data_IF_973196803417
#
_entry.id   IF_973196803417
#
_cell.length_a   1.000
_cell.length_b   1.000
_cell.length_c   1.000
_cell.angle_alpha   90.00
_cell.angle_beta   90.00
_cell.angle_gamma   90.00
#
_symmetry.space_group_name_H-M   'P 1'
#
loop_
_entity.id
_entity.type
_entity.pdbx_description
1 polymer ?
#
# COMPACT_ATOMS: atom_id res chain seq x y z
N UNK A 1 13.32 -15.75 -10.00
CA UNK A 1 12.47 -16.57 -8.96
C UNK A 1 12.31 -15.17 -7.70
N UNK A 2 11.16 -15.48 -7.12
CA UNK A 2 10.77 -14.33 -6.35
C UNK A 2 11.35 -14.87 -4.76
N UNK A 3 12.20 -13.40 -4.30
CA UNK A 3 12.63 -14.30 -3.14
C UNK A 3 12.21 -13.92 -1.66
N UNK A 4 11.06 -13.52 -1.53
CA UNK A 4 10.07 -12.85 -0.57
C UNK A 4 8.42 -12.60 -0.86
N UNK A 5 7.68 -13.42 -0.49
CA UNK A 5 6.20 -12.68 -0.83
C UNK A 5 5.89 -11.21 0.04
N UNK A 6 5.28 -10.21 -0.53
CA UNK A 6 5.13 -9.15 -0.27
C UNK A 6 3.42 -8.77 0.06
N UNK A 7 2.93 -8.55 1.15
CA UNK A 7 1.49 -7.99 0.99
C UNK A 7 0.88 -7.33 0.11
N UNK A 8 1.62 -6.38 -0.42
CA UNK A 8 1.41 -6.23 -2.07
C UNK A 8 1.19 -7.50 -2.97
N UNK A 9 2.02 -8.32 -2.63
CA UNK A 9 2.12 -9.39 -4.05
C UNK A 9 1.01 -10.46 -3.37
N UNK A 10 0.83 -10.62 -2.48
CA UNK A 10 -0.44 -11.62 -1.63
C UNK A 10 -1.98 -10.99 -2.16
N UNK A 11 -1.79 -9.71 -2.26
CA UNK A 11 -3.24 -8.89 -2.28
C UNK A 11 -3.07 -9.19 -3.74
N UNK A 12 -2.15 -9.04 -4.74
CA UNK A 12 -2.16 -9.08 -6.28
C UNK A 12 -2.62 -9.76 -6.86
N UNK A 13 -2.29 -11.24 -5.86
CA UNK A 13 -2.55 -12.50 -6.12
C UNK A 13 -3.73 -13.07 -6.02
N UNK A 14 -4.49 -12.82 -4.75
CA UNK A 14 -5.73 -12.53 -4.24
C UNK A 14 -7.08 -11.76 -4.76
N UNK A 15 -6.30 -10.55 -6.00
CA UNK A 15 -7.53 -9.61 -6.78
C UNK A 15 -7.15 -9.95 -8.04
N UNK A 16 -5.97 -9.99 -8.64
CA UNK A 16 -5.35 -9.99 -10.07
C UNK A 16 -4.74 -10.60 -9.90
N UNK A 17 -4.60 -12.74 -10.12
CA UNK A 17 -3.78 -13.22 -10.41
C UNK A 17 -3.15 -12.92 -11.83
N UNK A 18 -3.50 -12.74 -12.92
CA UNK A 18 -2.31 -12.26 -14.00
C UNK A 18 -1.59 -11.23 -13.53
N UNK A 19 -1.68 -10.06 -12.87
CA UNK A 19 -1.34 -8.60 -12.28
C UNK A 19 -0.23 -9.20 -11.15
N UNK A 20 -0.55 -10.10 -10.20
CA UNK A 20 0.80 -11.32 -9.67
C UNK A 20 1.71 -10.94 -10.70
N UNK A 21 1.02 -12.44 -11.81
CA UNK A 21 2.80 -12.54 -12.11
C UNK A 21 3.27 -12.00 -13.39
N UNK A 22 2.64 -11.00 -14.21
CA UNK A 22 2.84 -9.82 -14.73
C UNK A 22 4.14 -8.87 -13.64
N UNK A 23 3.72 -8.38 -12.43
CA UNK A 23 4.69 -7.31 -11.85
C UNK A 23 5.69 -8.37 -10.75
N UNK A 24 5.30 -9.47 -10.18
CA UNK A 24 6.25 -10.16 -9.12
C UNK A 24 7.23 -11.31 -9.71
N UNK A 25 6.83 -11.34 -11.24
CA UNK A 25 6.69 -13.00 -11.64
C UNK A 25 8.35 -12.44 -12.70
N UNK A 26 7.28 -11.84 -13.69
CA UNK A 26 7.98 -11.43 -15.00
C UNK A 26 8.84 -10.09 -15.01
N UNK A 27 8.53 -9.33 -13.69
CA UNK A 27 8.70 -8.07 -13.35
C UNK A 27 8.59 -7.16 -14.29
N UNK A 28 7.45 -6.77 -14.69
CA UNK A 28 6.74 -6.07 -16.11
C UNK A 28 5.56 -5.31 -15.07
N UNK A 29 6.64 -4.21 -14.41
CA UNK A 29 6.17 -3.24 -13.73
C UNK A 29 5.87 -2.25 -14.71
N UNK A 30 4.51 -1.56 -14.85
CA UNK A 30 4.66 -0.09 -14.84
C UNK A 30 5.32 0.70 -14.46
N UNK A 31 6.48 1.60 -15.42
CA UNK A 31 7.15 2.73 -15.11
C UNK A 31 6.68 3.83 -14.22
N UNK A 32 5.44 4.27 -14.29
CA UNK A 32 4.42 4.75 -14.19
C UNK A 32 4.20 4.67 -12.66
N UNK A 33 4.45 5.99 -11.79
CA UNK A 33 4.01 5.70 -10.53
C UNK A 33 2.68 6.92 -10.21
N UNK A 34 1.89 6.76 -8.99
CA UNK A 34 1.05 8.37 -8.79
C UNK A 34 2.08 8.72 -7.99
N UNK A 35 1.66 10.26 -8.14
CA UNK A 35 2.01 10.95 -6.97
C UNK A 35 1.23 11.11 -5.78
N UNK A 36 0.38 10.56 -5.20
CA UNK A 36 0.15 9.66 -4.13
C UNK A 36 0.92 8.89 -3.21
N UNK A 37 1.30 8.12 -4.17
CA UNK A 37 2.44 6.93 -3.61
C UNK A 37 3.85 7.84 -3.20
N UNK A 38 4.18 8.83 -3.88
CA UNK A 38 4.99 9.78 -3.43
C UNK A 38 5.06 10.47 -2.29
N UNK A 39 4.19 11.02 -2.11
CA UNK A 39 3.38 11.97 -0.83
C UNK A 39 3.58 10.95 0.07
N UNK A 40 3.35 9.74 -0.21
CA UNK A 40 2.94 8.70 1.11
C UNK A 40 4.42 8.10 1.81
N UNK A 41 5.25 7.80 0.61
CA UNK A 41 6.27 7.75 0.98
C UNK A 41 7.61 8.65 1.64
N UNK A 42 7.34 10.14 1.19
CA UNK A 42 7.80 11.04 1.88
C UNK A 42 7.66 11.17 3.09
N UNK A 43 6.25 11.14 3.76
CA UNK A 43 5.02 11.12 5.14
C UNK A 43 5.89 10.25 6.01
N UNK A 44 6.28 8.79 5.24
CA UNK A 44 6.48 7.88 5.95
C UNK A 44 7.98 8.02 6.29
N UNK A 45 8.99 8.56 5.57
CA UNK A 45 10.59 9.03 5.74
C UNK A 45 10.62 10.14 6.63
N UNK A 46 9.63 11.07 6.67
CA UNK A 46 9.25 12.54 7.72
C UNK A 46 9.58 11.52 9.04
N UNK A 47 8.47 10.94 8.93
CA UNK A 47 8.04 10.24 10.40
C UNK A 47 8.99 9.26 11.40
N UNK A 48 9.37 8.47 10.41
CA UNK A 48 10.46 7.56 10.73
C UNK A 48 11.54 8.04 11.41
N UNK A 49 12.05 9.36 10.44
CA UNK A 49 13.31 10.12 10.71
C UNK A 49 12.96 11.03 11.83
N UNK A 50 11.77 11.49 12.43
CA UNK A 50 11.50 12.52 13.68
C UNK A 50 11.03 11.27 14.70
N UNK A 51 10.45 10.22 14.69
CA UNK A 51 10.91 9.42 15.88
C UNK A 51 11.89 8.96 15.97
N UNK A 52 12.97 8.33 14.98
CA UNK A 52 14.22 7.92 15.52
C UNK A 52 15.61 8.49 16.18
N UNK A 53 15.55 9.40 15.45
CA UNK A 53 16.75 10.36 15.09
C UNK A 53 16.19 11.88 16.59
N UNK A 54 14.85 11.93 16.49
CA UNK A 54 14.71 13.20 17.24
C UNK A 54 15.21 14.35 16.56
N UNK A 55 14.48 15.42 15.86
CA UNK A 55 14.31 16.42 14.76
C UNK A 55 13.04 17.31 14.48
N UNK A 56 13.09 18.14 14.06
CA UNK A 56 12.53 18.48 13.50
C UNK A 56 11.44 18.27 12.15
N UNK A 57 10.11 17.62 12.36
CA UNK A 57 9.79 17.44 11.27
C UNK A 57 9.61 17.59 9.66
N UNK A 58 9.86 19.12 10.20
CA UNK A 58 10.06 20.40 8.59
C UNK A 58 10.99 19.91 8.02
N UNK A 59 12.27 20.02 8.61
CA UNK A 59 13.18 20.17 7.99
C UNK A 59 13.63 18.77 7.13
N UNK A 60 13.20 17.38 7.96
CA UNK A 60 13.37 16.31 7.20
C UNK A 60 12.17 16.39 5.85
N UNK A 61 11.11 17.11 5.88
CA UNK A 61 10.09 17.24 4.81
C UNK A 61 10.48 18.01 3.82
N UNK A 62 11.06 18.73 3.62
CA UNK A 62 12.11 19.59 2.43
C UNK A 62 13.06 18.87 2.13
N UNK A 63 14.15 18.10 3.03
CA UNK A 63 15.03 17.05 2.75
C UNK A 63 14.63 15.94 1.61
N UNK A 64 13.39 14.95 2.41
CA UNK A 64 12.69 14.19 1.20
C UNK A 64 11.97 14.63 0.18
N UNK A 65 11.69 16.10 0.25
CA UNK A 65 10.79 16.43 -1.10
C UNK A 65 11.84 16.67 -2.33
N UNK A 66 12.87 17.43 -1.80
CA UNK A 66 13.78 17.35 -2.87
C UNK A 66 14.94 16.10 -2.75
N UNK A 67 14.84 15.75 -2.67
CA UNK A 67 15.31 14.07 -2.77
C UNK A 67 14.29 13.51 -4.03
N UNK A 68 13.01 13.56 -3.81
CA UNK A 68 12.18 12.89 -4.87
C UNK A 68 12.23 13.68 -5.85
N UNK A 69 12.35 15.17 -6.10
CA UNK A 69 12.48 16.12 -7.27
C UNK A 69 13.09 16.00 -8.04
N UNK A 70 14.79 15.75 -7.08
CA UNK A 70 15.82 15.02 -8.10
C UNK A 70 15.79 14.07 -9.01
N UNK A 71 15.03 12.79 -8.14
CA UNK A 71 14.86 11.45 -8.94
C UNK A 71 13.67 11.92 -10.06
N UNK A 72 13.02 12.39 -9.89
CA UNK A 72 11.91 12.94 -10.79
C UNK A 72 12.61 13.74 -12.05
N UNK A 73 13.31 14.73 -11.32
CA UNK A 73 14.26 15.60 -13.07
C UNK A 73 15.28 14.69 -13.29
N UNK A 74 15.64 13.01 -13.12
CA UNK A 74 16.53 12.23 -13.78
C UNK A 74 15.85 11.22 -14.05
N UNK A 75 14.23 11.27 -14.15
CA UNK A 75 13.51 10.31 -14.87
C UNK A 75 13.41 9.01 -14.33
N UNK A 76 14.71 9.20 -13.17
CA UNK A 76 13.91 7.94 -11.82
C UNK A 76 12.96 7.82 -11.38
N UNK A 77 11.99 8.14 -11.56
CA UNK A 77 10.37 8.33 -11.13
C UNK A 77 9.51 9.15 -12.39
N UNK A 78 8.70 8.25 -12.97
CA UNK A 78 7.74 8.81 -13.74
C UNK A 78 6.51 9.01 -13.12
N UNK A 79 5.35 9.91 -13.54
CA UNK A 79 4.33 9.88 -13.11
C UNK A 79 3.21 9.68 -14.17
N UNK A 80 1.85 8.91 -13.81
CA UNK A 80 0.61 8.95 -15.13
C UNK A 80 0.18 10.53 -14.61
N UNK A 81 0.27 11.32 -14.35
CA UNK A 81 -0.42 12.88 -14.31
C UNK A 81 0.46 13.89 -13.73
N UNK A 82 1.68 13.97 -14.18
CA UNK A 82 2.91 14.64 -14.03
C UNK A 82 3.42 14.61 -15.08
N UNK A 83 4.02 15.94 -15.53
CA UNK A 83 5.36 15.78 -16.51
C UNK A 83 6.01 17.15 -16.51
N UNK A 84 5.66 17.94 -15.41
CA UNK A 84 6.63 19.01 -15.44
C UNK A 84 7.13 19.19 -13.90
N UNK A 85 8.37 19.70 -13.37
CA UNK A 85 9.23 19.03 -12.48
C UNK A 85 8.42 20.37 -11.04
N UNK A 86 7.86 21.80 -11.75
CA UNK A 86 7.44 23.11 -10.96
C UNK A 86 6.25 22.32 -10.53
N UNK A 87 5.05 21.47 -11.39
CA UNK A 87 3.98 21.38 -10.38
C UNK A 87 4.01 19.92 -9.72
N UNK A 88 5.59 18.93 -10.48
CA UNK A 88 5.55 17.70 -9.15
C UNK A 88 6.02 18.08 -8.19
N UNK A 89 6.95 19.46 -7.72
CA UNK A 89 7.38 19.47 -6.94
C UNK A 89 6.40 20.52 -5.65
N UNK A 90 5.45 21.37 -6.46
CA UNK A 90 4.24 22.15 -5.55
C UNK A 90 3.40 20.91 -4.98
N UNK A 91 2.86 20.08 -6.01
CA UNK A 91 1.88 18.98 -5.92
C UNK A 91 2.44 17.97 -4.40
N UNK A 92 3.82 17.70 -4.49
CA UNK A 92 4.25 16.98 -3.19
C UNK A 92 4.32 17.50 -2.44
N UNK A 93 4.91 18.59 -2.64
CA UNK A 93 5.03 19.52 -1.26
C UNK A 93 3.97 20.11 -0.45
N UNK A 94 2.90 20.44 -1.16
CA UNK A 94 1.39 20.61 -0.68
C UNK A 94 1.05 19.50 -0.26
N UNK A 95 1.05 18.30 -0.66
CA UNK A 95 0.41 17.44 -0.14
C UNK A 95 0.96 16.86 0.77
N UNK A 96 2.40 16.96 1.20
CA UNK A 96 3.42 16.46 2.29
C UNK A 96 2.68 17.65 3.35
N UNK A 97 2.90 18.99 3.28
CA UNK A 97 2.04 19.79 4.30
C UNK A 97 1.12 19.86 4.52
N UNK A 98 -0.08 19.20 3.83
CA UNK A 98 -1.27 18.81 4.01
C UNK A 98 -1.57 18.01 5.52
N UNK A 99 -1.01 16.53 4.80
CA UNK A 99 -1.04 15.38 5.78
C UNK A 99 0.29 15.84 7.09
N UNK A 100 1.14 16.05 7.19
CA UNK A 100 2.48 15.95 8.17
C UNK A 100 1.49 16.64 9.22
N UNK A 101 0.99 17.75 9.70
CA UNK A 101 0.77 18.48 11.10
C UNK A 101 -0.46 17.12 11.49
N UNK A 102 -1.51 16.77 10.85
CA UNK A 102 -2.25 16.01 10.88
C UNK A 102 -1.46 14.68 11.58
N UNK A 103 -0.20 14.23 10.92
CA UNK A 103 0.22 12.68 10.97
C UNK A 103 0.63 13.10 12.65
N UNK A 104 1.58 14.39 12.84
CA UNK A 104 2.27 14.62 13.93
C UNK A 104 1.77 14.67 15.24
N UNK A 105 0.40 15.69 14.64
CA UNK A 105 -0.66 15.47 16.22
C UNK A 105 -1.23 14.54 16.65
N UNK A 106 -1.76 13.33 15.71
CA UNK A 106 -1.72 11.88 16.03
C UNK A 106 -0.80 11.32 16.57
N UNK A 107 0.34 11.20 16.31
CA UNK A 107 1.45 10.46 17.23
C UNK A 107 1.64 11.02 18.24
N UNK A 108 1.69 12.48 18.37
CA UNK A 108 2.11 12.81 19.65
C UNK A 108 0.64 12.64 20.94
N UNK A 109 -0.24 12.71 20.34
CA UNK A 109 -1.54 12.34 21.08
C UNK A 109 -1.37 11.12 21.95
N UNK A 110 -1.45 10.28 20.43
CA UNK A 110 -2.38 8.87 20.66
C UNK A 110 -0.92 8.05 21.58
N UNK A 111 0.51 8.57 21.30
CA UNK A 111 1.92 7.82 21.52
C UNK A 111 2.42 8.64 23.08
N UNK A 112 1.88 9.63 23.62
CA UNK A 112 2.88 10.22 24.53
C UNK A 112 3.32 9.71 25.53
N UNK A 113 2.79 8.58 25.73
CA UNK A 113 2.69 7.68 27.06
C UNK A 113 3.89 6.24 26.89
N UNK A 114 3.49 6.13 25.08
CA UNK A 114 3.96 4.78 24.92
C UNK A 114 5.55 4.53 23.94
N UNK A 115 6.21 3.77 24.17
CA UNK A 115 7.65 3.38 24.14
C UNK A 115 7.73 2.83 22.44
N UNK A 116 7.55 3.91 21.63
CA UNK A 116 7.31 3.50 20.00
C UNK A 116 8.52 3.23 19.97
N UNK A 117 8.38 2.16 18.36
CA UNK A 117 9.45 1.50 17.61
C UNK A 117 9.25 1.62 16.11
N UNK A 118 9.94 2.17 15.59
CA UNK A 118 9.42 2.88 14.38
C UNK A 118 9.87 1.21 12.96
N UNK A 119 9.61 1.85 12.23
CA UNK A 119 9.90 0.66 10.61
C UNK A 119 10.17 -0.66 10.73
N UNK A 120 9.31 -1.36 10.84
CA UNK A 120 10.48 -2.87 11.19
C UNK A 120 10.21 -4.00 9.95
N UNK A 121 10.75 -4.03 9.08
CA UNK A 121 10.71 -4.21 7.57
C UNK A 121 11.77 -5.46 8.15
N UNK A 122 10.99 -6.85 8.28
CA UNK A 122 11.19 -7.96 8.23
C UNK A 122 11.12 -9.26 7.02
N UNK A 123 12.08 -9.89 6.90
CA UNK A 123 11.97 -11.17 5.87
C UNK A 123 12.07 -12.33 6.91
N UNK A 124 10.77 -12.87 7.02
CA UNK A 124 10.64 -14.19 8.22
C UNK A 124 9.55 -15.52 7.57
N UNK A 125 9.87 -16.54 7.67
CA UNK A 125 8.60 -17.67 7.69
C UNK A 125 8.05 -17.24 8.83
N UNK A 126 6.49 -17.31 8.65
CA UNK A 126 5.70 -16.64 10.20
C UNK A 126 4.46 -17.83 9.60
N UNK A 127 3.91 -18.00 11.11
CA UNK A 127 2.95 -19.04 11.13
C UNK A 127 3.14 -20.04 12.60
N UNK A 128 4.49 -20.28 12.94
CA UNK A 128 4.83 -20.88 14.31
C UNK A 128 4.25 -20.64 15.45
N UNK A 129 3.98 -18.87 15.19
CA UNK A 129 3.24 -18.30 16.61
C UNK A 129 1.63 -18.63 16.63
N UNK A 130 1.21 -19.35 15.95
CA UNK A 130 -0.19 -19.88 15.90
C UNK A 130 -0.41 -21.02 15.61
N UNK A 131 0.59 -22.02 15.55
CA UNK A 131 0.46 -23.31 15.54
C UNK A 131 0.50 -24.24 14.42
N UNK A 132 0.57 -23.09 13.05
CA UNK A 132 0.83 -23.49 11.85
C UNK A 132 1.83 -23.75 11.40
N UNK A 133 2.25 -24.41 10.39
CA UNK A 133 3.55 -24.84 9.40
C UNK A 133 3.56 -23.29 8.86
N UNK A 134 5.28 -23.29 9.08
CA UNK A 134 5.65 -21.54 8.64
C UNK A 134 5.82 -21.88 7.01
N UNK A 135 5.36 -20.56 6.74
CA UNK A 135 5.38 -20.47 5.44
C UNK A 135 7.20 -20.55 4.71
N UNK A 136 6.58 -21.55 3.64
CA UNK A 136 8.01 -21.82 2.69
C UNK A 136 9.01 -20.99 2.28
N UNK A 137 7.99 -19.89 1.73
CA UNK A 137 8.61 -18.36 1.47
C UNK A 137 8.68 -17.26 2.49
N UNK A 138 10.00 -16.91 2.58
CA UNK A 138 9.79 -15.52 3.42
C UNK A 138 8.88 -14.39 2.99
N UNK A 139 8.12 -14.03 4.23
CA UNK A 139 7.07 -12.89 4.37
C UNK A 139 7.76 -11.73 4.40
N UNK A 140 7.93 -10.52 3.42
CA UNK A 140 8.10 -9.52 3.82
C UNK A 140 6.73 -8.68 4.77
N UNK A 141 7.11 -7.91 5.90
CA UNK A 141 6.16 -7.52 7.10
C UNK A 141 6.59 -5.76 6.83
N UNK A 142 5.94 -5.37 6.96
CA UNK A 142 6.10 -3.78 7.22
C UNK A 142 5.10 -3.40 8.12
N UNK A 143 5.63 -2.81 8.93
CA UNK A 143 4.51 -1.83 10.39
C UNK A 143 5.69 -0.86 10.42
N UNK A 144 4.61 0.42 10.58
CA UNK A 144 5.22 2.25 10.80
C UNK A 144 5.30 1.81 12.23
N UNK A 145 4.39 1.84 13.14
CA UNK A 145 4.80 1.98 14.78
C UNK A 145 4.01 1.05 15.11
N UNK A 146 5.45 0.14 16.27
CA UNK A 146 4.62 -0.48 17.56
C UNK A 146 4.34 0.24 18.39
N UNK A 147 2.86 -0.13 18.86
CA UNK A 147 3.07 0.93 20.66
C UNK A 147 3.13 -0.73 21.45
N UNK A 148 4.97 -0.89 22.36
CA UNK A 148 4.72 -1.66 22.77
C UNK A 148 4.01 -2.03 24.58
N UNK A 149 3.10 -1.15 24.71
CA UNK A 149 2.46 -0.84 26.10
C UNK A 149 1.08 -1.54 25.51
N UNK A 150 0.73 -1.11 24.81
CA UNK A 150 -0.83 -1.69 24.40
C UNK A 150 -1.54 -2.95 23.66
N UNK A 151 0.53 -3.44 22.56
CA UNK A 151 0.36 -4.39 21.83
C UNK A 151 -0.55 -4.22 20.45
N UNK A 152 -0.48 -3.14 20.10
CA UNK A 152 -0.69 -2.58 18.88
C UNK A 152 -0.05 -2.31 17.75
N UNK A 153 -0.49 -2.18 16.41
CA UNK A 153 0.27 -2.48 15.06
C UNK A 153 -0.07 -1.23 14.53
N UNK A 154 0.35 -0.02 14.02
CA UNK A 154 0.25 1.31 13.46
C UNK A 154 0.70 1.11 12.11
N UNK A 155 -0.05 1.35 10.74
CA UNK A 155 0.44 1.50 9.38
C UNK A 155 -0.43 3.18 8.92
N UNK A 156 0.23 3.89 8.68
CA UNK A 156 0.03 5.28 7.60
C UNK A 156 -0.26 5.23 6.53
N UNK A 157 -1.01 5.51 5.79
CA UNK A 157 -1.83 5.70 4.64
C UNK A 157 -2.35 7.11 4.21
N UNK A 158 -1.06 7.38 3.60
CA UNK A 158 -1.85 8.82 2.38
C UNK A 158 -2.62 8.14 1.54
N UNK A 159 -4.09 8.45 1.27
CA UNK A 159 -4.95 8.19 0.32
C UNK A 159 -5.57 9.53 -0.84
N UNK A 160 -5.90 9.06 -1.42
CA UNK A 160 -6.90 10.58 -2.40
C UNK A 160 -7.94 10.14 -1.29
N UNK A 161 -8.82 9.58 -1.22
CA UNK A 161 -10.05 9.12 -0.92
C UNK A 161 -9.97 8.27 0.32
N UNK A 162 -10.87 7.80 1.32
CA UNK A 162 -11.25 6.87 1.95
C UNK A 162 -12.65 5.68 1.32
N UNK A 163 -11.73 4.78 1.28
CA UNK A 163 -12.29 3.35 0.68
C UNK A 163 -12.41 2.25 1.87
N UNK A 164 -13.65 1.75 2.23
CA UNK A 164 -13.75 0.70 2.37
C UNK A 164 -13.61 -0.85 2.71
N UNK A 165 -12.29 -0.42 1.68
CA UNK A 165 -11.58 -1.94 1.31
C UNK A 165 -10.95 -2.47 2.05
N UNK A 166 -11.70 -3.49 2.64
CA UNK A 166 -11.41 -4.34 4.52
C UNK A 166 -9.96 -5.14 3.58
N UNK A 167 -10.53 -5.96 3.10
CA UNK A 167 -9.73 -6.57 2.77
C UNK A 167 -8.18 -7.19 1.80
N UNK A 168 -8.05 -6.01 1.03
CA UNK A 168 -7.07 -6.14 0.94
C UNK A 168 -5.96 -5.24 2.29
N UNK A 169 -6.66 -4.89 2.74
CA UNK A 169 -5.85 -4.41 4.14
C UNK A 169 -5.96 -5.37 5.13
N UNK A 170 -6.99 -6.35 5.24
CA UNK A 170 -6.71 -7.23 5.78
C UNK A 170 -5.20 -8.25 5.68
N UNK A 171 -4.70 -8.97 4.32
CA UNK A 171 -3.55 -9.38 4.34
C UNK A 171 -1.99 -8.91 5.22
N UNK A 172 -2.36 -7.38 5.11
CA UNK A 172 -0.80 -6.34 5.65
C UNK A 172 -1.22 -6.58 7.14
N UNK A 173 -2.58 -6.68 7.63
CA UNK A 173 -2.87 -6.37 9.21
C UNK A 173 -2.30 -7.53 9.56
N UNK A 174 -2.54 -8.88 9.28
CA UNK A 174 -2.21 -10.47 9.40
C UNK A 174 -0.92 -10.65 9.28
N UNK A 175 -0.02 -10.49 8.26
CA UNK A 175 0.74 -11.06 7.83
C UNK A 175 2.23 -9.98 8.64
N UNK A 176 1.81 -9.05 9.60
CA UNK A 176 2.79 -7.96 10.16
C UNK A 176 1.60 -8.07 11.66
N UNK A 177 0.86 -8.97 12.26
CA UNK A 177 0.54 -9.48 13.50
C UNK A 177 1.06 -10.90 13.43
N UNK A 178 1.25 -11.92 12.81
CA UNK A 178 2.09 -13.16 12.87
C UNK A 178 3.65 -12.58 12.66
N UNK A 179 3.82 -11.39 12.14
CA UNK A 179 5.18 -11.60 12.71
C UNK A 179 5.58 -10.43 14.16
N UNK A 180 4.71 -9.96 14.47
CA UNK A 180 4.48 -9.32 15.77
C UNK A 180 4.62 -11.10 16.48
N UNK A 181 3.66 -11.58 16.50
CA UNK A 181 3.46 -12.98 17.50
C UNK A 181 4.81 -13.78 16.82
N UNK A 182 5.87 -13.83 16.24
CA UNK A 182 6.73 -14.95 15.73
C UNK A 182 7.81 -14.16 16.60
N UNK A 183 7.85 -13.04 16.73
CA UNK A 183 8.67 -12.11 17.62
C UNK A 183 8.54 -12.01 19.65
N UNK A 184 7.26 -11.73 19.29
CA UNK A 184 7.03 -11.44 20.87
C UNK A 184 6.21 -12.49 22.01
N UNK A 185 5.77 -13.27 21.20
CA UNK A 185 5.14 -14.80 21.59
C UNK A 185 3.82 -14.65 21.82
N UNK A 186 3.20 -13.94 21.27
CA UNK A 186 2.17 -13.23 21.04
C UNK A 186 1.29 -12.16 19.98
N UNK A 187 -0.24 -12.50 19.93
CA UNK A 187 -0.32 -11.79 18.21
C UNK A 187 -0.89 -10.06 19.45
N UNK A 188 -0.63 -9.48 18.31
CA UNK A 188 -0.89 -7.86 18.71
C UNK A 188 -2.68 -7.82 19.10
N UNK A 189 -2.58 -6.77 20.12
CA UNK A 189 -4.41 -6.39 20.46
C UNK A 189 -5.21 -6.35 18.91
N UNK A 190 -4.86 -5.20 18.77
CA UNK A 190 -5.24 -4.81 16.82
C UNK A 190 -4.39 -4.23 16.20
N UNK A 191 -4.87 -4.12 14.74
CA UNK A 191 -4.10 -3.45 13.69
C UNK A 191 -4.70 -2.20 12.98
N UNK A 192 -4.40 -0.87 13.27
CA UNK A 192 -4.76 0.55 12.90
C UNK A 192 -4.41 0.88 11.64
N UNK A 193 -4.52 0.83 10.57
CA UNK A 193 -4.34 1.44 9.70
C UNK A 193 -4.64 3.35 10.19
N UNK A 194 -4.05 4.27 9.66
CA UNK A 194 -4.27 5.06 10.14
C UNK A 194 -4.15 5.84 9.04
N UNK A 195 -5.07 6.51 8.39
CA UNK A 195 -5.82 6.72 7.11
C UNK A 195 -5.45 8.64 6.83
N UNK A 196 -4.59 8.93 6.06
CA UNK A 196 -4.83 10.71 5.97
C UNK A 196 -5.07 11.08 4.81
N UNK A 197 -5.80 11.97 4.27
CA UNK A 197 -6.45 12.86 3.03
C UNK A 197 -5.34 13.35 2.84
N UNK A 198 -4.49 13.23 1.60
CA UNK A 198 -3.93 14.32 0.40
C UNK A 198 -4.68 15.47 -0.01
N UNK A 199 -6.05 15.10 -0.66
CA UNK A 199 -6.59 16.14 -1.18
C UNK A 199 -7.41 16.87 -0.08
N UNK A 200 -7.62 18.11 -0.67
CA UNK A 200 -8.38 18.79 0.45
C UNK A 200 -9.43 18.59 0.90
N UNK A 201 -9.92 18.96 2.15
CA UNK A 201 -11.12 18.33 2.73
C UNK A 201 -12.01 19.70 2.52
N UNK A 202 -13.75 19.37 2.33
CA UNK A 202 -14.45 20.56 2.62
C UNK A 202 -14.25 21.56 3.49
N UNK A 203 -13.52 21.47 4.44
CA UNK A 203 -13.13 22.36 5.20
C UNK A 203 -11.88 23.57 4.62
N UNK A 204 -11.02 22.52 4.01
CA UNK A 204 -9.78 23.32 3.32
C UNK A 204 -10.54 24.33 2.61
N UNK A 205 -11.59 24.00 1.64
CA UNK A 205 -11.87 24.59 0.81
C UNK A 205 -13.09 25.63 1.11
N UNK A 206 -13.36 25.63 1.97
CA UNK A 206 -14.38 27.03 2.47
C UNK A 206 -13.42 27.83 3.30
N UNK A 207 -12.18 27.81 4.11
CA UNK A 207 -11.03 29.07 3.81
C UNK A 207 -10.94 28.96 3.29
N UNK A 208 -10.33 28.50 1.70
CA UNK A 208 -9.87 28.84 0.95
C UNK A 208 -10.91 30.22 0.09
N UNK A 209 -12.54 29.40 0.01
CA UNK A 209 -13.63 30.09 -0.09
C UNK A 209 -13.66 31.41 0.06
N UNK A 210 -13.81 31.34 1.90
CA UNK A 210 -13.88 32.65 2.76
C UNK A 210 -12.62 33.80 2.34
N UNK A 211 -11.39 33.47 2.15
CA UNK A 211 -10.13 34.41 1.58
C UNK A 211 -10.73 34.61 0.25
N UNK A 212 -10.70 34.43 -1.00
CA UNK A 212 -11.29 34.49 -1.82
C UNK A 212 -12.45 35.16 -2.22
N UNK A 213 -13.22 34.99 -1.43
CA UNK A 213 -14.22 36.22 -1.09
C UNK A 213 -14.52 37.42 -0.72
N UNK A 214 -13.20 37.48 0.36
CA UNK A 214 -12.58 38.84 1.27
C UNK A 214 -11.78 39.57 -0.17
N UNK A 215 -10.82 38.88 -0.78
CA UNK A 215 -10.43 39.15 -2.03
C UNK A 215 -11.41 40.19 -3.32
N UNK A 216 -12.42 39.15 -3.71
CA UNK A 216 -13.33 39.39 -4.42
C UNK A 216 -14.28 41.05 -4.14
N UNK A 217 -14.53 40.91 -3.40
CA UNK A 217 -15.29 42.09 -2.59
C UNK A 217 -14.24 43.29 -2.63
N UNK A 218 -13.29 43.18 -2.25
CA UNK A 218 -11.96 44.18 -2.60
C UNK A 218 -11.95 44.69 -3.72
N UNK A 219 -11.73 44.03 -4.88
CA UNK A 219 -11.55 43.60 -6.31
C UNK A 219 -12.96 44.33 -6.93
N UNK A 220 -13.89 43.73 -6.22
CA UNK A 220 -15.63 44.62 -6.82
C UNK A 220 -15.87 46.14 -6.52
N UNK A 221 -15.08 46.72 -5.01
CA UNK A 221 -15.22 47.78 -4.43
C UNK A 221 -14.08 48.58 -4.78
N UNK A 222 -13.06 47.89 -6.12
CA UNK A 222 -11.71 49.00 -6.47
C UNK A 222 -12.95 49.07 -8.26
N UNK A 223 -13.80 48.37 -8.75
CA UNK A 223 -14.61 48.79 -10.33
C UNK A 223 -14.09 47.78 -10.96
N UNK A 224 -13.31 46.62 -10.57
CA UNK A 224 -13.22 45.50 -11.39
C UNK A 224 -14.29 44.35 -11.46
N UNK A 225 -13.71 44.14 -12.98
CA UNK A 225 -14.97 43.22 -13.29
C UNK A 225 -14.56 41.54 -13.20
N UNK A 226 -14.18 41.41 -11.71
CA UNK A 226 -14.26 39.74 -11.25
C UNK A 226 -15.22 38.75 -10.86
N UNK A 227 -15.23 38.01 -11.31
CA UNK A 227 -16.62 36.47 -11.30
C UNK A 227 -16.34 36.33 -9.40
N UNK A 228 -17.72 36.33 -8.91
CA UNK A 228 -18.12 36.07 -7.78
C UNK A 228 -17.54 34.68 -7.43
N UNK A 229 -16.68 34.18 -6.41
CA UNK A 229 -16.04 32.93 -6.18
C UNK A 229 -17.54 32.27 -5.87
N UNK A 230 -17.31 30.82 -6.07
CA UNK A 230 -18.39 29.61 -5.91
C UNK A 230 -18.34 29.30 -4.89
N UNK A 231 -19.26 28.82 -3.35
CA UNK A 231 -19.42 28.63 -2.34
C UNK A 231 -18.87 26.90 -2.49
N UNK A 232 -17.95 26.09 -1.91
CA UNK A 232 -17.92 24.61 -2.27
C UNK A 232 -18.86 24.18 -1.56
N UNK A 233 -19.42 22.90 -2.00
CA UNK A 233 -20.46 21.77 -1.61
C UNK A 233 -19.81 20.94 -1.85
N UNK A 234 -20.38 19.79 -0.67
CA UNK A 234 -20.11 18.43 -0.45
C UNK A 234 -20.16 17.66 1.33
N UNK A 235 -19.71 16.54 0.96
CA UNK A 235 -19.78 16.10 2.33
C UNK A 235 -18.63 16.16 3.65
N UNK A 236 -18.68 16.61 4.40
CA UNK A 236 -17.81 17.07 5.15
C UNK A 236 -16.78 15.84 5.75
N UNK A 237 -15.53 15.23 5.09
CA UNK A 237 -14.66 14.51 5.42
C UNK A 237 -13.64 14.50 6.82
N UNK A 238 -13.47 13.55 7.59
CA UNK A 238 -11.59 14.17 8.51
C UNK A 238 -10.95 14.21 7.84
N UNK A 239 -10.35 14.73 8.07
CA UNK A 239 -8.46 14.77 7.90
C UNK A 239 -7.86 13.42 8.04
N UNK A 240 -8.31 12.75 9.17
CA UNK A 240 -7.31 11.82 9.49
C UNK A 240 -8.66 10.63 9.86
N UNK A 241 -8.62 9.50 9.51
CA UNK A 241 -9.36 8.02 9.98
C UNK A 241 -8.88 6.99 10.37
N UNK A 242 -9.02 6.37 11.62
CA UNK A 242 -8.34 4.88 11.91
C UNK A 242 -9.19 4.30 11.30
N UNK A 243 -8.77 3.27 11.04
CA UNK A 243 -9.75 1.60 10.69
C UNK A 243 -8.89 1.07 11.67
N UNK A 244 -9.89 0.05 12.31
CA UNK A 244 -9.36 -1.07 13.03
C UNK A 244 -9.37 -2.20 12.56
N UNK A 245 -8.55 -3.55 12.28
CA UNK A 245 -8.59 -4.48 11.94
C UNK A 245 -8.86 -5.10 12.63
N UNK A 246 -9.43 -5.92 13.17
CA UNK A 246 -9.71 -7.33 14.50
C UNK A 246 -9.08 -8.23 13.47
N UNK A 247 -8.00 -9.53 14.49
CA UNK A 247 -7.56 -10.25 13.89
C UNK A 247 -8.55 -11.62 14.69
N UNK A 248 -8.82 -11.92 13.65
CA UNK A 248 -10.06 -13.69 14.00
C UNK A 248 -9.44 -14.66 13.35
N UNK A 249 -9.44 -16.12 14.17
CA UNK A 249 -8.09 -16.73 13.66
C UNK A 249 -8.61 -17.29 12.01
N UNK A 250 -9.97 -17.08 11.51
CA UNK A 250 -10.16 -17.74 10.44
C UNK A 250 -9.77 -16.61 9.51
N UNK A 251 -9.60 -15.60 9.48
CA UNK A 251 -8.63 -14.43 8.39
C UNK A 251 -7.50 -14.89 8.51
N UNK A 252 -6.79 -15.18 9.51
CA UNK A 252 -5.23 -15.77 9.38
C UNK A 252 -5.66 -17.21 8.73
N UNK A 253 -6.24 -18.08 8.84
CA UNK A 253 -6.36 -19.35 8.09
C UNK A 253 -6.44 -18.75 6.64
N UNK A 254 -7.15 -17.98 6.01
CA UNK A 254 -7.46 -17.38 5.33
C UNK A 254 -5.95 -17.09 4.10
N UNK A 255 -5.60 -15.75 5.25
CA UNK A 255 -4.58 -15.09 4.54
C UNK A 255 -2.93 -16.33 4.45
N UNK A 256 -3.04 -17.33 5.60
CA UNK A 256 -2.03 -18.59 5.32
C UNK A 256 -2.43 -19.39 3.99
N UNK A 257 -3.69 -19.64 3.43
CA UNK A 257 -3.89 -20.64 2.77
C UNK A 257 -3.94 -19.78 1.10
N UNK A 258 -3.95 -18.67 1.40
CA UNK A 258 -3.27 -17.56 0.10
C UNK A 258 -2.29 -17.67 -0.49
N UNK A 259 -1.13 -17.71 1.26
CA UNK A 259 0.66 -17.78 0.78
C UNK A 259 0.88 -19.19 0.59
N UNK A 260 0.02 -19.78 0.70
CA UNK A 260 0.40 -21.70 0.58
C UNK A 260 0.12 -21.88 -0.86
N UNK A 261 -0.92 -20.88 -1.38
CA UNK A 261 -1.69 -21.27 -3.04
C UNK A 261 -0.22 -20.72 -3.61
N UNK A 262 0.02 -19.27 -3.00
CA UNK A 262 1.18 -18.81 -4.11
C UNK A 262 2.51 -19.34 -3.85
N UNK A 263 2.92 -20.21 -2.87
CA UNK A 263 3.90 -21.00 -2.81
C UNK A 263 3.71 -22.51 -3.77
N UNK A 264 2.47 -23.48 -3.47
CA UNK A 264 2.28 -24.57 -4.64
C UNK A 264 2.44 -24.02 -6.00
N UNK A 265 1.94 -23.34 -6.18
CA UNK A 265 1.80 -22.83 -7.42
C UNK A 265 3.45 -22.14 -8.12
N UNK A 266 4.40 -21.62 -7.68
CA UNK A 266 5.49 -21.42 -7.65
C UNK A 266 6.11 -22.70 -8.15
N UNK A 267 5.96 -23.46 -7.13
CA UNK A 267 6.63 -24.72 -7.45
C UNK A 267 5.91 -26.26 -8.47
N UNK A 268 5.18 -25.31 -9.30
CA UNK A 268 4.31 -26.31 -10.62
C UNK A 268 3.25 -26.72 -10.25
N UNK A 269 2.21 -26.63 -8.70
CA UNK A 269 1.27 -27.50 -8.72
C UNK A 269 0.19 -26.28 -9.28
N UNK A 270 -0.89 -27.18 -10.24
CA UNK A 270 -2.09 -26.65 -10.29
C UNK A 270 -2.92 -26.86 -9.57
N UNK A 271 -3.46 -25.34 -8.39
CA UNK A 271 -3.95 -25.32 -7.55
C UNK A 271 -5.73 -25.34 -8.19
N UNK A 272 -5.71 -24.99 -9.25
CA UNK A 272 -7.17 -25.23 -10.25
C UNK A 272 -7.38 -26.74 -10.41
N UNK A 273 -7.07 -27.35 -11.15
CA UNK A 273 -6.83 -28.91 -11.55
C UNK A 273 -7.13 -29.47 -10.69
N UNK A 274 -6.69 -29.44 -9.31
CA UNK A 274 -7.08 -29.82 -7.95
C UNK A 274 -8.06 -29.40 -7.11
N UNK A 275 -8.66 -29.21 -7.87
CA UNK A 275 -10.01 -28.13 -7.30
C UNK A 275 -10.04 -26.90 -5.78
N UNK A 276 -9.34 -26.52 -5.88
CA UNK A 276 -8.35 -26.07 -4.77
C UNK A 276 -9.28 -24.40 -4.78
N UNK A 277 -9.80 -24.05 -4.03
CA UNK A 277 -10.77 -22.38 -3.88
C UNK A 277 -9.60 -21.34 -3.83
N UNK A 278 -9.53 -20.39 -5.04
CA UNK A 278 -8.66 -19.41 -3.95
C UNK A 278 -9.57 -18.49 -3.34
N UNK A 279 -9.36 -17.96 -2.20
CA UNK A 279 -10.13 -17.48 -1.19
C UNK A 279 -10.29 -15.59 -1.74
N UNK A 280 -11.24 -16.08 -1.87
CA UNK A 280 -11.66 -14.29 -2.39
C UNK A 280 -11.78 -13.22 -1.24
N UNK A 281 -10.51 -12.54 -1.38
CA UNK A 281 -10.60 -11.17 -0.75
C UNK A 281 -11.60 -10.44 -1.11
N UNK A 282 -11.66 -10.31 -2.26
CA UNK A 282 -13.27 -9.12 -3.15
C UNK A 282 -13.34 -9.48 -4.55
N UNK A 283 -14.74 -9.72 -4.46
CA UNK A 283 -15.27 -10.09 -6.08
C UNK A 283 -14.75 -9.68 -7.39
N UNK A 284 -13.73 -9.18 -7.39
CA UNK A 284 -13.62 -7.79 -8.21
C UNK A 284 -12.46 -7.85 -9.60
N UNK A 285 -12.52 -9.02 -10.25
CA UNK A 285 -11.98 -9.20 -11.68
C UNK A 285 -12.11 -10.30 -12.23
N UNK A 286 -12.39 -10.17 -13.56
CA UNK A 286 -13.29 -10.90 -14.51
C UNK A 286 -12.44 -11.90 -14.96
N UNK A 287 -12.52 -13.39 -15.50
CA UNK A 287 -12.24 -14.52 -15.97
C UNK A 287 -11.43 -14.25 -17.40
N UNK A 288 -11.76 -13.67 -17.94
CA UNK A 288 -11.41 -14.00 -19.67
C UNK A 288 -9.73 -13.44 -20.01
N UNK A 289 -9.11 -13.04 -19.03
CA UNK A 289 -7.28 -13.19 -19.32
C UNK A 289 -6.66 -14.61 -18.92
N UNK A 290 -7.30 -14.77 -18.14
CA UNK A 290 -6.24 -15.47 -17.17
C UNK A 290 -5.85 -16.90 -17.70
N UNK A 291 -6.86 -17.38 -18.81
CA UNK A 291 -6.22 -18.86 -19.61
C UNK A 291 -5.47 -18.68 -20.39
N UNK A 292 -5.21 -17.26 -21.40
CA UNK A 292 -4.35 -17.11 -22.30
C UNK A 292 -2.68 -16.92 -21.27
N UNK A 293 -3.03 -15.98 -19.90
CA UNK A 293 -2.14 -15.71 -18.96
C UNK A 293 -1.15 -16.98 -18.83
N UNK A 294 -2.14 -18.26 -18.33
CA UNK A 294 -1.08 -19.28 -17.68
C UNK A 294 -0.78 -20.38 -19.00
N UNK A 295 -1.23 -20.17 -20.29
CA UNK A 295 -1.34 -20.87 -21.40
C UNK A 295 0.60 -20.68 -21.51
N UNK A 296 0.52 -18.76 -21.74
CA UNK A 296 2.22 -18.38 -21.97
C UNK A 296 2.83 -18.36 -20.96
N UNK A 297 2.42 -18.93 -19.68
CA UNK A 297 3.69 -18.40 -18.73
C UNK A 297 3.89 -19.88 -17.57
N UNK A 298 2.74 -20.54 -17.81
CA UNK A 298 3.16 -21.82 -17.09
C UNK A 298 3.17 -23.11 -17.87
N UNK A 299 3.00 -22.93 -19.61
CA UNK A 299 3.01 -23.86 -20.55
C UNK A 299 1.54 -25.00 -20.48
N UNK A 300 0.84 -24.50 -19.43
CA UNK A 300 -0.24 -25.14 -19.64
C UNK A 300 -1.52 -24.42 -19.76
N UNK A 301 -2.86 -25.01 -19.78
CA UNK A 301 -4.42 -24.43 -19.52
C UNK A 301 -4.92 -24.65 -18.45
N UNK A 302 -5.07 -23.83 -17.32
CA UNK A 302 -5.40 -23.74 -16.11
C UNK A 302 -7.26 -24.92 -15.95
N UNK A 303 -7.75 -24.65 -17.07
CA UNK A 303 -9.06 -24.88 -17.03
C UNK A 303 -9.29 -25.94 -17.33
N UNK A 304 -8.50 -26.62 -18.29
CA UNK A 304 -8.49 -28.08 -18.93
C UNK A 304 -7.50 -29.09 -18.76
N UNK A 305 -6.51 -28.13 -18.47
CA UNK A 305 -5.57 -28.92 -17.66
C UNK A 305 -4.27 -29.01 -19.38
N UNK A 306 -4.92 -28.66 -20.12
CA UNK A 306 -4.18 -28.55 -21.29
C UNK A 306 -2.40 -28.34 -21.19
N UNK A 307 -1.91 -29.34 -21.30
CA UNK A 307 -0.27 -28.51 -21.56
C UNK A 307 0.22 -28.74 -22.86
N UNK A 308 0.33 -27.26 -23.38
CA UNK A 308 1.34 -26.92 -24.75
C UNK A 308 2.39 -28.39 -24.98
N UNK A 309 2.03 -28.45 -26.51
CA UNK A 309 3.29 -29.10 -27.10
C UNK A 309 4.41 -28.66 -27.19
N UNK A 310 5.77 -29.38 -25.95
CA UNK A 310 7.09 -28.70 -25.86
C UNK A 310 7.08 -28.56 -24.28
N UNK A 311 6.19 -27.84 -23.66
CA UNK A 311 6.29 -27.39 -22.03
C UNK A 311 7.27 -28.48 -21.42
N UNK A 312 7.92 -27.94 -20.34
CA UNK A 312 8.63 -29.28 -19.16
C UNK A 312 7.90 -28.56 -18.49
N UNK A 313 7.08 -29.87 -17.85
CA UNK A 313 6.06 -29.81 -16.60
C UNK A 313 6.57 -30.24 -15.84
N UNK A 314 8.01 -30.87 -16.03
CA UNK A 314 9.01 -31.46 -14.44
C UNK A 314 10.11 -30.72 -14.62
N UNK A 315 10.32 -29.56 -14.82
CA UNK A 315 11.73 -28.91 -14.63
C UNK A 315 11.34 -27.13 -14.30
N UNK A 316 12.00 -26.60 -13.23
CA UNK A 316 11.89 -25.54 -13.27
C UNK A 316 12.03 -24.77 -14.16
N UNK A 317 11.14 -23.95 -14.69
CA UNK A 317 11.14 -22.57 -15.68
C UNK A 317 12.34 -22.16 -15.62
N UNK A 318 13.46 -22.06 -16.07
CA UNK A 318 14.87 -21.06 -16.31
C UNK A 318 14.56 -20.06 -16.76
N UNK A 319 15.50 -19.28 -16.77
CA UNK A 319 15.13 -18.05 -17.51
C UNK A 319 15.57 -18.41 -18.85
N UNK A 320 16.38 -19.29 -19.60
CA UNK A 320 16.44 -19.86 -21.01
C UNK A 320 15.47 -20.28 -21.53
N UNK A 321 14.23 -20.86 -20.98
CA UNK A 321 13.09 -21.56 -21.22
C UNK A 321 12.03 -20.51 -22.22
N UNK A 322 12.60 -19.66 -22.41
CA UNK A 322 11.23 -17.84 -22.48
C UNK A 322 11.56 -18.07 -23.50
N UNK A 323 10.59 -17.75 -24.39
CA UNK A 323 11.08 -17.30 -25.91
C UNK A 323 11.29 -16.01 -26.57
N UNK A 324 12.27 -15.09 -25.75
CA UNK A 324 12.70 -14.13 -25.70
C UNK A 324 13.95 -13.74 -25.14
#
# INVERSE_FOLDING_TARGET
MIQHLSPSSIIDYATDRQMFYKKWIRKERDSKTWLGTIIGSVVHQVLDSHISAGGKADMYAEQYIADQVKLFQTGAIVLNDCDNVEDFQREVRSGVYRVLPNALSYINTTFAQSKLLTEVTYRTQIGSAVGMTPTQLPVKCIVDVVDTKHHVLYDYKVVKEYKDDQAVRLVQAVINALNYAEHTGQLPEKFVFVEMLRLPTLEDKLTEYEANLLLWEQQKAAGEKVAKPRKPTGKPKPRLREMVITLEEWQIKVVMQLIKNIVDELHGINIMAEGRAIPNLTPKYSAEGWEDFCTSVLGYNPYNGEVRPGARVDQPITVDDLPF
#
